data_IF_331002791331
#
_entry.id   IF_331002791331
#
_cell.length_a   1.000
_cell.length_b   1.000
_cell.length_c   1.000
_cell.angle_alpha   90.00
_cell.angle_beta   90.00
_cell.angle_gamma   90.00
#
_symmetry.space_group_name_H-M   'P 1'
#
loop_
_entity.id
_entity.type
_entity.pdbx_description
1 polymer ?
#
# COMPACT_ATOMS: atom_id res chain seq x y z
N UNK A 1 30.04 26.58 -19.52
CA UNK A 1 28.77 27.06 -18.77
C UNK A 1 27.99 25.86 -17.99
N UNK A 2 28.28 25.95 -16.61
CA UNK A 2 27.41 24.73 -15.70
C UNK A 2 26.17 24.35 -16.34
N UNK A 3 25.57 22.64 -16.63
CA UNK A 3 25.15 22.56 -16.65
C UNK A 3 23.76 22.38 -15.29
N UNK A 4 22.82 23.06 -15.79
CA UNK A 4 21.66 22.82 -14.65
C UNK A 4 21.04 21.54 -14.64
N UNK A 5 21.34 20.37 -13.90
CA UNK A 5 20.60 19.56 -13.19
C UNK A 5 19.83 20.14 -12.48
N UNK A 6 18.47 19.97 -13.09
CA UNK A 6 16.88 20.43 -12.40
C UNK A 6 16.96 19.05 -11.57
N UNK A 7 17.15 19.06 -10.57
CA UNK A 7 16.76 17.59 -9.42
C UNK A 7 15.09 17.62 -9.59
N UNK A 8 14.97 16.09 -9.75
CA UNK A 8 13.58 15.20 -9.41
C UNK A 8 12.84 15.89 -8.73
N UNK A 9 11.44 16.92 -9.07
CA UNK A 9 10.75 17.41 -8.00
C UNK A 9 9.72 15.88 -7.82
N UNK A 10 9.27 16.55 -6.64
CA UNK A 10 8.11 15.39 -6.00
C UNK A 10 7.18 14.76 -6.51
N UNK A 11 7.30 13.21 -7.40
CA UNK A 11 6.27 13.27 -8.26
C UNK A 11 5.28 13.02 -7.77
N UNK A 12 4.14 13.81 -7.52
CA UNK A 12 2.72 13.64 -6.72
C UNK A 12 1.99 12.89 -7.13
N UNK A 13 1.57 11.72 -6.37
CA UNK A 13 0.85 10.99 -7.18
C UNK A 13 -0.30 11.50 -7.91
N UNK A 14 -0.60 10.48 -9.31
CA UNK A 14 -1.01 10.82 -10.43
C UNK A 14 -1.99 9.83 -10.77
N UNK A 15 -3.42 10.09 -11.10
CA UNK A 15 -4.29 8.78 -11.66
C UNK A 15 -3.84 8.43 -12.88
N UNK A 16 -3.46 7.34 -12.68
CA UNK A 16 -3.09 6.23 -13.82
C UNK A 16 -3.52 6.04 -15.49
N UNK A 17 -5.32 6.46 -15.27
CA UNK A 17 -5.81 6.18 -16.10
C UNK A 17 -6.03 7.60 -17.17
N UNK A 18 -6.19 8.64 -16.03
CA UNK A 18 -6.26 10.28 -16.65
C UNK A 18 -5.72 11.30 -16.15
N UNK A 19 -4.23 10.98 -15.68
CA UNK A 19 -3.21 11.44 -15.57
C UNK A 19 -3.59 12.80 -15.22
N UNK A 20 -4.22 13.22 -14.29
CA UNK A 20 -4.55 14.46 -13.14
C UNK A 20 -3.43 14.35 -12.12
N UNK A 21 -3.11 15.43 -11.49
CA UNK A 21 -2.49 15.38 -10.45
C UNK A 21 -3.84 15.72 -8.88
N UNK A 22 -3.34 15.48 -7.99
CA UNK A 22 -4.03 15.82 -6.86
C UNK A 22 -3.99 17.09 -6.29
N UNK A 23 -4.31 17.91 -6.91
CA UNK A 23 -4.17 19.30 -7.29
C UNK A 23 -5.28 20.02 -7.28
N UNK A 24 -6.51 19.47 -6.96
CA UNK A 24 -8.28 19.93 -6.50
C UNK A 24 -8.55 20.21 -5.38
N UNK A 25 -8.58 21.08 -4.78
CA UNK A 25 -8.55 21.82 -3.15
C UNK A 25 -9.31 21.27 -2.56
N UNK A 26 -10.47 20.37 -2.73
CA UNK A 26 -11.55 20.04 -2.20
C UNK A 26 -11.99 18.81 -2.99
N UNK A 27 -10.80 17.60 -2.15
CA UNK A 27 -11.26 16.03 -1.87
C UNK A 27 -11.28 15.27 -3.53
N UNK A 28 -10.41 15.40 -3.79
CA UNK A 28 -9.67 13.88 -4.62
C UNK A 28 -9.03 12.86 -3.98
N UNK A 29 -8.94 12.38 -2.55
CA UNK A 29 -8.14 11.35 -1.99
C UNK A 29 -8.19 10.32 -3.11
N UNK A 30 -6.99 10.38 -3.99
CA UNK A 30 -6.56 8.80 -4.88
C UNK A 30 -6.47 8.23 -3.62
N UNK A 31 -7.54 6.83 -4.41
CA UNK A 31 -7.26 5.50 -3.64
C UNK A 31 -6.44 4.85 -4.33
N UNK A 32 -5.75 4.15 -3.62
CA UNK A 32 -4.31 3.49 -4.31
C UNK A 32 -5.72 1.69 -4.20
N UNK A 33 -4.85 1.15 -5.39
CA UNK A 33 -5.21 -0.20 -5.88
C UNK A 33 -5.02 -1.07 -4.29
N UNK A 34 -6.36 -1.52 -3.90
CA UNK A 34 -6.12 -2.79 -3.20
C UNK A 34 -5.47 -4.10 -3.25
N UNK A 35 -5.24 -4.18 -4.07
CA UNK A 35 -4.72 -5.16 -4.64
C UNK A 35 -3.04 -5.09 -4.73
N UNK A 36 -2.90 -4.42 -5.28
CA UNK A 36 -1.27 -3.95 -5.35
C UNK A 36 -0.73 -2.65 -4.78
N UNK A 37 -1.36 -1.80 -4.03
CA UNK A 37 -1.12 -0.05 -3.71
C UNK A 37 -0.20 0.25 -4.38
N UNK A 38 -0.28 -0.08 -5.99
CA UNK A 38 1.37 0.59 -6.60
C UNK A 38 1.03 1.97 -7.50
N UNK A 39 -0.68 1.35 -7.95
CA UNK A 39 -1.18 2.36 -8.77
C UNK A 39 -2.40 3.18 -7.57
N UNK A 40 -2.71 4.25 -8.44
CA UNK A 40 -3.53 5.29 -7.74
C UNK A 40 -4.28 5.70 -8.52
N UNK A 41 -5.97 5.75 -8.13
CA UNK A 41 -7.05 6.34 -9.03
C UNK A 41 -7.91 7.43 -8.23
N UNK A 42 -8.09 8.57 -9.07
CA UNK A 42 -8.76 9.52 -8.72
C UNK A 42 -10.58 8.92 -8.33
N UNK A 43 -10.73 8.14 -9.40
CA UNK A 43 -12.48 7.85 -9.15
C UNK A 43 -12.62 5.85 -9.28
N UNK A 44 -13.62 5.39 -8.85
CA UNK A 44 -13.99 4.01 -9.06
C UNK A 44 -14.09 3.98 -10.71
N UNK A 45 -14.60 5.13 -11.59
CA UNK A 45 -14.87 4.78 -12.69
C UNK A 45 -13.27 4.77 -13.40
N UNK A 46 -12.46 5.27 -13.10
CA UNK A 46 -10.68 5.31 -13.49
C UNK A 46 -10.34 4.04 -13.22
N UNK A 47 -10.33 3.43 -12.45
CA UNK A 47 -10.37 2.21 -11.83
C UNK A 47 -10.83 1.23 -12.31
N UNK A 48 -12.39 1.05 -13.18
CA UNK A 48 -13.07 0.34 -13.68
C UNK A 48 -12.72 0.14 -15.17
N UNK A 49 -12.58 1.25 -15.93
CA UNK A 49 -11.96 1.97 -16.96
C UNK A 49 -10.56 0.89 -17.04
N UNK A 50 -9.58 0.84 -16.19
CA UNK A 50 -8.56 0.17 -16.75
C UNK A 50 -8.24 -0.75 -16.12
N UNK A 51 -8.95 -1.61 -15.49
CA UNK A 51 -8.93 -2.99 -15.34
C UNK A 51 -8.54 -3.93 -15.91
N UNK A 52 -8.49 -3.70 -17.39
CA UNK A 52 -8.45 -4.85 -18.38
C UNK A 52 -6.64 -5.03 -18.71
N UNK A 53 -6.49 -3.47 -18.43
CA UNK A 53 -4.71 -2.58 -18.50
C UNK A 53 -3.67 -3.43 -17.24
N UNK A 54 -4.69 -2.71 -16.21
CA UNK A 54 -4.16 -3.05 -14.93
C UNK A 54 -3.60 -4.37 -14.89
N UNK A 55 -5.34 -5.16 -14.51
CA UNK A 55 -5.19 -6.88 -14.21
C UNK A 55 -3.65 -7.36 -14.80
N UNK A 56 -3.48 -7.26 -15.98
CA UNK A 56 -1.73 -7.63 -16.04
C UNK A 56 -0.71 -7.29 -15.57
N UNK A 57 -0.44 -5.91 -15.01
CA UNK A 57 0.48 -5.51 -14.26
C UNK A 57 0.12 -5.39 -12.79
N UNK A 58 -0.95 -5.74 -12.46
CA UNK A 58 -1.26 -5.55 -10.94
C UNK A 58 -1.08 -6.46 -10.37
N UNK A 59 -0.74 -8.10 -10.63
CA UNK A 59 -0.28 -9.09 -10.39
C UNK A 59 1.42 -8.63 -9.72
N UNK A 60 2.23 -8.22 -11.03
CA UNK A 60 3.56 -7.71 -10.87
C UNK A 60 3.56 -6.79 -9.49
N UNK A 61 2.71 -6.10 -9.79
CA UNK A 61 3.46 -4.72 -9.16
C UNK A 61 2.62 -5.48 -7.16
N UNK A 62 1.74 -6.05 -7.58
CA UNK A 62 1.99 -6.35 -6.08
C UNK A 62 2.73 -7.08 -5.58
N UNK A 63 3.42 -7.92 -6.21
CA UNK A 63 4.87 -9.08 -5.81
C UNK A 63 5.78 -7.57 -5.46
N UNK A 64 5.98 -6.74 -6.39
CA UNK A 64 7.06 -5.60 -6.26
C UNK A 64 6.88 -4.80 -4.60
N UNK A 65 5.73 -4.29 -4.71
CA UNK A 65 5.03 -3.96 -3.34
C UNK A 65 5.21 -4.53 -1.96
N UNK A 66 5.03 -5.83 -2.21
CA UNK A 66 5.76 -6.83 -1.22
C UNK A 66 7.02 -7.01 -0.89
N UNK A 67 7.67 -7.21 -1.90
CA UNK A 67 9.34 -6.85 -1.60
C UNK A 67 9.95 -5.43 -1.11
N UNK A 68 9.38 -4.18 -1.75
CA UNK A 68 9.57 -3.11 -0.94
C UNK A 68 8.71 -2.70 0.20
N UNK A 69 7.67 -3.14 0.50
CA UNK A 69 6.95 -2.99 1.96
C UNK A 69 7.90 -4.05 2.91
N UNK A 70 9.02 -3.12 3.21
CA UNK A 70 9.56 -3.21 4.57
C UNK A 70 8.26 -3.23 5.65
N UNK A 71 7.91 -4.56 5.32
CA UNK A 71 7.27 -5.09 6.65
C UNK A 71 8.23 -5.45 7.86
N UNK A 72 8.57 -4.25 8.51
CA UNK A 72 9.83 -4.56 9.37
C UNK A 72 8.81 -5.65 10.64
N UNK A 73 9.18 -6.71 10.36
CA UNK A 73 8.19 -7.68 11.05
C UNK A 73 8.99 -7.79 12.66
N UNK A 74 7.55 -6.84 13.22
CA UNK A 74 7.73 -6.96 14.89
C UNK A 74 8.40 -8.00 14.90
N UNK A 75 9.80 -8.43 15.27
CA UNK A 75 10.61 -9.52 15.33
C UNK A 75 9.76 -10.82 16.19
N UNK A 76 9.67 -11.81 15.53
CA UNK A 76 8.92 -13.22 15.87
C UNK A 76 10.34 -13.05 16.76
N UNK A 77 10.25 -12.61 18.24
CA UNK A 77 10.44 -13.60 19.16
C UNK A 77 9.97 -15.09 18.95
N UNK A 78 10.83 -15.76 18.75
CA UNK A 78 10.11 -17.44 19.11
C UNK A 78 10.06 -17.76 20.47
N UNK A 79 8.46 -17.77 20.38
CA UNK A 79 8.28 -18.24 21.84
C UNK A 79 9.29 -19.60 22.58
N UNK A 80 10.11 -18.90 23.19
CA UNK A 80 10.89 -19.68 24.48
C UNK A 80 10.18 -21.55 24.00
N UNK A 81 10.90 -22.47 24.45
CA UNK A 81 9.70 -23.85 24.64
C UNK A 81 9.63 -23.64 26.03
N UNK A 82 9.44 -22.36 27.16
CA UNK A 82 9.36 -23.05 28.24
C UNK A 82 8.07 -22.14 28.71
N UNK A 83 7.11 -21.57 28.06
CA UNK A 83 6.88 -20.30 28.38
C UNK A 83 4.88 -21.06 28.00
N UNK A 84 4.74 -22.44 28.36
CA UNK A 84 3.53 -22.84 28.06
C UNK A 84 2.96 -23.52 29.32
N UNK A 85 3.72 -23.67 30.90
CA UNK A 85 3.18 -24.34 31.94
C UNK A 85 2.12 -23.60 32.49
N UNK A 86 1.44 -22.53 32.47
CA UNK A 86 0.96 -22.10 33.28
C UNK A 86 -0.30 -20.71 33.00
N UNK A 87 -1.00 -20.67 31.82
CA UNK A 87 -1.67 -19.82 31.28
C UNK A 87 -2.94 -20.00 30.73
N UNK A 88 -3.90 -20.75 30.68
CA UNK A 88 -4.54 -21.21 30.55
C UNK A 88 -5.95 -21.65 31.29
N UNK A 89 -6.13 -21.10 32.20
CA UNK A 89 -7.42 -21.19 32.99
C UNK A 89 -7.87 -20.69 34.48
N UNK A 90 -8.43 -19.25 33.57
CA UNK A 90 -9.49 -19.09 34.28
C UNK A 90 -10.47 -17.49 33.51
N UNK A 91 -11.35 -18.05 32.68
CA UNK A 91 -12.59 -17.44 32.50
C UNK A 91 -13.78 -17.86 33.77
N UNK A 92 -13.51 -17.78 34.86
CA UNK A 92 -14.43 -17.54 35.62
C UNK A 92 -15.64 -16.49 36.09
N UNK A 93 -16.64 -16.52 35.11
CA UNK A 93 -17.74 -15.63 35.63
C UNK A 93 -18.19 -15.25 36.71
N UNK A 94 -18.10 -13.79 36.78
CA UNK A 94 -18.99 -12.70 37.54
C UNK A 94 -19.66 -13.66 38.20
N UNK A 95 -20.04 -13.64 39.58
CA UNK A 95 -20.70 -13.51 40.69
C UNK A 95 -20.81 -12.65 41.92
#
# INVERSE_FOLDING_TARGET
>A
MSSSEAGPAPALPTCAKCSKPESNEDEPVLKPCISCKSVQYCSRDCKKADTKAHKKVCASLAQEYMKTADIKMASKQAPTKDAHRGGLQKWQFDT
#
